data_IF_721582946567
#
_entry.id   IF_721582946567
#
_cell.length_a   1.000
_cell.length_b   1.000
_cell.length_c   1.000
_cell.angle_alpha   90.00
_cell.angle_beta   90.00
_cell.angle_gamma   90.00
#
_symmetry.space_group_name_H-M   'P 1'
#
loop_
_entity.id
_entity.type
_entity.pdbx_description
1 polymer ?
#
# COMPACT_ATOMS: atom_id res chain seq x y z
N UNK A 1 -12.12 18.40 10.91
CA UNK A 1 -12.43 19.65 11.59
C UNK A 1 -11.47 20.24 12.73
N UNK A 2 -11.91 21.98 12.57
CA UNK A 2 -10.80 22.33 13.23
C UNK A 2 -10.09 21.75 14.97
N UNK A 3 -11.59 21.04 15.64
CA UNK A 3 -11.34 20.68 16.83
C UNK A 3 -10.16 19.31 16.69
N UNK A 4 -10.30 19.01 15.46
CA UNK A 4 -8.76 17.84 15.47
C UNK A 4 -6.96 18.47 15.43
N UNK A 5 -7.43 19.79 14.84
CA UNK A 5 -5.38 20.04 14.47
C UNK A 5 -4.89 19.88 16.39
N UNK A 6 -5.48 20.67 16.99
CA UNK A 6 -5.15 20.92 18.50
C UNK A 6 -4.47 19.36 19.57
N UNK A 7 -5.34 18.66 18.88
CA UNK A 7 -5.09 17.26 19.34
C UNK A 7 -4.15 16.85 19.23
N UNK A 8 -3.61 16.94 17.83
CA UNK A 8 -2.36 16.16 17.40
C UNK A 8 -1.36 16.37 18.49
N UNK A 9 -1.43 17.55 18.84
CA UNK A 9 -0.18 17.54 19.71
C UNK A 9 -0.34 16.49 21.40
N UNK A 10 -1.45 16.63 21.92
CA UNK A 10 -1.59 15.68 22.60
C UNK A 10 -1.81 14.15 22.79
N UNK A 11 -2.50 13.84 21.10
CA UNK A 11 -1.78 12.26 20.87
C UNK A 11 -0.47 12.09 21.12
N UNK A 12 0.78 12.95 20.23
CA UNK A 12 2.05 12.79 20.83
C UNK A 12 2.54 12.74 22.40
N UNK A 13 1.97 13.70 23.37
CA UNK A 13 2.41 13.70 24.36
C UNK A 13 1.66 11.97 25.26
N UNK A 14 0.27 11.65 25.22
CA UNK A 14 -0.19 10.45 25.26
C UNK A 14 0.95 9.13 25.03
N UNK A 15 1.35 9.13 23.55
CA UNK A 15 1.96 8.12 23.14
C UNK A 15 3.04 8.35 24.42
N UNK A 16 4.04 9.28 23.95
CA UNK A 16 5.43 9.90 25.06
C UNK A 16 4.94 9.16 26.60
N UNK A 17 3.70 10.14 26.89
CA UNK A 17 3.48 9.47 28.31
C UNK A 17 3.69 7.70 29.03
N UNK A 18 3.07 7.27 27.79
CA UNK A 18 2.79 5.92 27.82
C UNK A 18 4.12 4.78 27.68
N UNK A 19 5.03 5.23 27.67
CA UNK A 19 6.67 5.21 27.03
C UNK A 19 6.28 4.17 26.07
N UNK A 20 5.64 4.13 25.04
CA UNK A 20 5.58 3.65 23.89
C UNK A 20 6.73 4.58 22.57
N UNK A 21 7.35 3.63 22.20
CA UNK A 21 8.21 4.42 20.93
C UNK A 21 7.41 4.83 19.94
N UNK A 22 7.65 6.07 19.60
CA UNK A 22 7.18 7.17 18.49
C UNK A 22 8.08 7.26 17.37
N UNK A 23 8.02 6.72 16.42
CA UNK A 23 8.72 7.47 15.12
C UNK A 23 7.99 8.25 13.95
N UNK A 24 8.95 9.26 13.50
CA UNK A 24 8.38 9.98 12.78
C UNK A 24 9.42 10.74 11.51
N UNK A 25 9.50 11.09 10.35
CA UNK A 25 10.53 11.59 9.83
C UNK A 25 9.72 12.14 8.41
N UNK A 26 10.22 13.49 8.60
CA UNK A 26 9.97 14.66 7.40
C UNK A 26 10.12 13.95 5.96
N UNK A 27 8.97 14.56 4.87
CA UNK A 27 8.97 14.01 4.09
C UNK A 27 8.90 12.36 3.49
N UNK A 28 8.44 11.57 4.74
CA UNK A 28 7.97 10.23 4.38
C UNK A 28 6.58 10.37 5.42
N UNK A 29 6.03 9.13 4.87
CA UNK A 29 4.48 9.06 5.26
C UNK A 29 4.28 7.73 6.30
N UNK A 30 4.16 7.50 7.36
CA UNK A 30 3.93 6.47 8.36
C UNK A 30 4.18 5.31 7.43
N UNK A 31 3.66 5.26 6.38
CA UNK A 31 3.44 3.58 5.64
C UNK A 31 4.92 3.25 5.38
N UNK A 32 5.73 4.27 4.91
CA UNK A 32 7.15 4.52 4.29
C UNK A 32 7.54 3.76 4.94
N UNK A 33 7.66 4.04 6.76
CA UNK A 33 8.07 3.96 7.74
C UNK A 33 7.88 2.29 8.13
N UNK A 34 6.89 2.34 8.37
CA UNK A 34 6.26 0.57 8.27
C UNK A 34 6.35 -0.15 7.51
N UNK A 35 7.23 -0.02 6.19
CA UNK A 35 7.54 -0.62 5.02
C UNK A 35 8.69 -0.92 5.61
N UNK A 36 9.66 0.16 5.76
CA UNK A 36 11.04 -0.24 6.08
C UNK A 36 11.13 -0.80 7.10
N UNK A 37 10.57 -0.74 8.37
CA UNK A 37 11.27 -1.53 9.68
C UNK A 37 10.45 -3.00 9.25
N UNK A 38 9.30 -3.13 8.78
CA UNK A 38 8.76 -4.42 8.47
C UNK A 38 10.51 -5.35 7.69
N UNK A 39 10.71 -4.72 6.56
CA UNK A 39 12.18 -5.02 5.78
C UNK A 39 12.84 -5.21 6.40
N UNK A 40 13.50 -4.36 7.31
CA UNK A 40 14.32 -4.52 8.33
C UNK A 40 14.06 -5.86 9.78
N UNK A 41 12.87 -5.92 10.08
CA UNK A 41 12.66 -7.34 10.94
C UNK A 41 12.88 -8.26 10.06
N UNK A 42 12.31 -8.35 8.82
CA UNK A 42 12.37 -9.64 8.44
C UNK A 42 13.62 -9.94 8.14
N UNK A 43 14.57 -9.45 7.23
CA UNK A 43 16.03 -9.11 7.51
C UNK A 43 16.59 -10.11 8.76
N UNK A 44 16.38 -9.87 10.23
CA UNK A 44 16.87 -10.62 11.53
C UNK A 44 15.76 -11.86 11.50
N UNK A 45 14.73 -12.50 10.98
CA UNK A 45 14.49 -13.80 10.70
C UNK A 45 12.86 -13.37 11.99
N UNK A 46 12.83 -12.27 12.20
CA UNK A 46 11.83 -11.90 13.42
C UNK A 46 10.00 -11.87 12.16
N UNK A 47 9.19 -12.19 13.05
CA UNK A 47 7.78 -11.90 12.51
C UNK A 47 7.11 -10.25 12.65
N UNK A 48 6.27 -9.99 11.51
CA UNK A 48 5.63 -8.47 12.11
C UNK A 48 3.61 -8.45 12.34
N UNK A 49 3.62 -7.86 12.96
CA UNK A 49 2.26 -7.74 12.82
C UNK A 49 1.62 -6.49 12.70
N UNK A 50 1.67 -5.91 11.75
CA UNK A 50 0.65 -4.32 11.50
C UNK A 50 -0.10 -3.91 11.59
N UNK A 51 -0.41 -3.22 13.08
CA UNK A 51 -2.14 -2.94 13.42
C UNK A 51 -2.61 -1.53 12.34
N UNK A 52 -2.93 -2.00 11.58
CA UNK A 52 -4.17 -0.83 10.93
C UNK A 52 -5.26 -1.12 10.14
N UNK A 53 -6.06 -0.61 9.89
CA UNK A 53 -7.54 -0.37 8.93
C UNK A 53 -7.16 0.19 7.01
N UNK A 54 -5.91 0.49 7.33
CA UNK A 54 -5.38 0.99 5.96
C UNK A 54 -4.88 0.28 5.02
N UNK A 55 -5.64 0.17 3.99
CA UNK A 55 -5.45 -0.76 2.68
C UNK A 55 -4.77 -1.01 1.65
N UNK A 56 -3.55 0.17 1.85
CA UNK A 56 -2.35 0.49 0.88
C UNK A 56 -1.29 -0.78 1.72
N UNK A 57 -1.31 -0.86 2.99
CA UNK A 57 -0.38 -1.58 3.91
C UNK A 57 -0.66 -3.20 3.54
N UNK A 58 -1.85 -3.40 3.00
CA UNK A 58 -2.16 -4.93 2.14
C UNK A 58 -0.98 -5.12 1.47
N UNK A 59 -0.35 -4.07 0.75
CA UNK A 59 0.70 -4.78 -0.33
C UNK A 59 1.79 -5.33 0.06
N UNK A 60 1.98 -5.04 1.86
CA UNK A 60 3.27 -5.76 2.68
C UNK A 60 2.68 -7.09 3.57
N UNK A 61 1.77 -7.41 2.98
CA UNK A 61 0.87 -8.51 3.44
C UNK A 61 2.13 -10.03 2.96
N UNK A 62 2.60 -10.85 3.74
CA UNK A 62 3.19 -12.15 3.58
C UNK A 62 3.26 -13.12 4.79
N UNK A 63 3.95 -14.09 4.57
CA UNK A 63 3.98 -15.46 5.05
C UNK A 63 4.65 -14.77 6.36
N UNK A 64 5.71 -13.82 6.91
CA UNK A 64 5.75 -13.53 7.86
C UNK A 64 5.49 -12.26 8.86
N UNK A 65 4.60 -11.75 7.59
CA UNK A 65 4.13 -10.41 8.23
C UNK A 65 2.52 -10.41 8.00
N UNK A 66 1.85 -10.39 8.97
CA UNK A 66 0.32 -10.29 9.16
C UNK A 66 -0.27 -9.15 9.63
N UNK A 67 -1.78 -8.57 8.69
CA UNK A 67 -2.29 -7.33 9.25
C UNK A 67 -3.80 -7.27 10.10
N UNK A 68 -3.54 -6.83 11.38
CA UNK A 68 -5.10 -6.85 11.95
C UNK A 68 -5.10 -5.48 11.63
N UNK A 69 -6.26 -6.15 11.90
CA UNK A 69 -7.83 -4.60 11.20
C UNK A 69 -8.49 -4.39 12.75
N UNK A 70 -8.02 -3.32 13.15
CA UNK A 70 -8.75 -3.03 14.82
C UNK A 70 -10.24 -2.80 14.94
N UNK A 71 -10.50 -1.73 13.70
CA UNK A 71 -12.14 -1.43 13.59
C UNK A 71 -13.02 -2.79 13.28
N UNK A 72 -12.61 -3.88 12.44
CA UNK A 72 -12.98 -5.16 12.07
C UNK A 72 -12.56 -6.27 12.90
N UNK A 73 -11.54 -5.70 13.85
CA UNK A 73 -11.44 -6.48 15.22
C UNK A 73 -11.16 -8.45 14.60
N UNK A 74 -10.28 -8.15 13.71
CA UNK A 74 -9.83 -9.25 12.97
C UNK A 74 -8.27 -9.38 11.95
N UNK A 75 -7.99 -10.44 12.07
CA UNK A 75 -6.89 -10.51 11.06
C UNK A 75 -7.20 -10.45 9.48
N UNK A 76 -6.80 -9.65 8.69
CA UNK A 76 -6.83 -9.62 7.52
C UNK A 76 -6.08 -11.06 6.26
N UNK A 77 -6.74 -11.79 6.13
CA UNK A 77 -6.00 -13.18 5.33
C UNK A 77 -5.69 -12.48 3.57
N UNK A 78 -5.50 -13.68 3.09
CA UNK A 78 -5.13 -13.56 1.61
C UNK A 78 -6.35 -13.61 0.85
N UNK A 79 -7.17 -14.02 1.04
CA UNK A 79 -8.96 -13.79 0.92
C UNK A 79 -9.21 -12.54 1.10
N UNK A 80 -9.42 -12.10 2.25
CA UNK A 80 -9.76 -10.65 2.39
C UNK A 80 -9.56 -9.95 1.02
N UNK A 81 -7.60 -9.86 1.21
CA UNK A 81 -6.98 -9.00 0.08
C UNK A 81 -7.93 -9.28 -1.40
N UNK A 82 -7.80 -10.82 -1.78
CA UNK A 82 -8.73 -11.16 -3.08
C UNK A 82 -10.42 -10.56 -3.19
N UNK A 83 -11.22 -10.64 -2.42
CA UNK A 83 -11.86 -9.87 -1.91
C UNK A 83 -12.19 -8.66 -2.56
N UNK A 84 -11.17 -7.56 -2.06
CA UNK A 84 -10.89 -6.46 -1.73
C UNK A 84 -10.12 -5.67 -3.36
N UNK A 85 -9.28 -6.34 -3.94
CA UNK A 85 -8.50 -6.13 -4.92
C UNK A 85 -8.58 -7.37 -6.13
N UNK A 86 -9.47 -8.34 -6.15
CA UNK A 86 -8.97 -9.54 -7.15
C UNK A 86 -8.13 -9.85 -7.69
N UNK A 87 -7.17 -9.69 -6.62
CA UNK A 87 -5.76 -10.16 -6.73
C UNK A 87 -4.73 -10.84 -5.56
N UNK A 88 -4.02 -11.22 -5.40
CA UNK A 88 -3.51 -11.53 -4.26
C UNK A 88 -2.15 -10.32 -3.71
N UNK A 89 -1.90 -10.40 -2.67
CA UNK A 89 -1.14 -9.21 -2.14
C UNK A 89 -0.15 -8.91 -2.82
N UNK A 90 0.76 -9.71 -3.65
CA UNK A 90 2.11 -9.51 -4.06
C UNK A 90 1.68 -8.70 -6.05
N UNK A 91 0.57 -8.51 -6.03
CA UNK A 91 0.01 -7.36 -6.91
C UNK A 91 -0.84 -6.60 -6.88
N UNK A 92 -1.12 -6.31 -5.84
CA UNK A 92 -2.34 -5.25 -5.19
C UNK A 92 -1.93 -3.88 -5.64
N UNK A 93 -0.43 -3.80 -5.85
CA UNK A 93 0.19 -2.42 -6.52
C UNK A 93 0.02 -1.94 -7.65
N UNK A 94 0.17 -3.10 -8.40
CA UNK A 94 -0.38 -2.96 -10.05
C UNK A 94 -1.94 -2.91 -10.53
N UNK A 95 -2.53 -3.19 -9.07
CA UNK A 95 -3.82 -3.10 -9.13
C UNK A 95 -4.45 -1.73 -9.09
N UNK A 96 -3.64 -1.35 -8.04
CA UNK A 96 -4.12 0.50 -7.87
C UNK A 96 -3.49 1.23 -8.72
N UNK A 97 -2.07 0.58 -9.37
CA UNK A 97 -1.94 1.73 -10.20
C UNK A 97 -2.52 2.13 -11.68
N UNK A 98 -3.65 0.99 -12.01
CA UNK A 98 -4.10 1.26 -13.02
C UNK A 98 -5.57 1.56 -12.66
N UNK A 99 -6.23 1.46 -11.54
CA UNK A 99 -7.60 1.78 -10.96
C UNK A 99 -7.71 2.84 -10.01
N UNK A 100 -6.46 3.61 -9.94
CA UNK A 100 -6.27 4.82 -9.06
C UNK A 100 -6.68 4.87 -7.59
N UNK A 101 -6.30 5.74 -6.90
CA UNK A 101 -7.17 6.21 -5.72
C UNK A 101 -7.43 7.99 -5.28
N UNK A 102 -8.58 7.81 -5.52
CA UNK A 102 -9.44 9.28 -5.49
C UNK A 102 -9.08 9.55 -3.70
N UNK A 103 -9.04 8.80 -2.66
CA UNK A 103 -8.74 9.17 -1.71
C UNK A 103 -7.18 9.89 -1.26
N UNK A 104 -6.21 9.22 -2.09
CA UNK A 104 -4.69 9.93 -1.80
C UNK A 104 -4.50 10.25 -3.25
N UNK A 105 -5.42 11.20 -4.11
CA UNK A 105 -4.92 11.73 -5.57
C UNK A 105 -4.12 10.85 -6.74
N UNK A 106 -4.36 9.33 -6.29
CA UNK A 106 -4.23 8.67 -7.23
C UNK A 106 -4.90 8.71 -8.70
N UNK A 107 -4.57 8.78 -10.22
CA UNK A 107 -5.03 9.27 -11.06
C UNK A 107 -5.13 8.06 -11.85
N UNK A 108 -4.84 7.06 -11.80
CA UNK A 108 -4.57 5.60 -12.19
C UNK A 108 -4.93 5.83 -13.72
N UNK A 109 -6.03 4.65 -14.40
CA UNK A 109 -6.18 4.76 -15.63
C UNK A 109 -7.80 5.06 -16.01
N UNK A 110 -8.36 6.13 -16.76
CA UNK A 110 -9.58 6.32 -16.78
C UNK A 110 -10.44 5.60 -17.14
N UNK A 111 -11.83 5.03 -16.26
CA UNK A 111 -12.30 4.31 -16.60
C UNK A 111 -12.34 3.12 -16.44
N UNK A 112 -10.88 2.70 -15.68
CA UNK A 112 -10.67 0.78 -15.38
C UNK A 112 -10.47 1.34 -13.91
N UNK A 113 -11.49 0.51 -13.39
CA UNK A 113 -11.77 0.23 -11.87
C UNK A 113 -11.11 -0.82 -10.96
N UNK A 114 -10.98 -0.96 -10.17
CA UNK A 114 -10.47 -2.70 -9.16
C UNK A 114 -10.72 -3.27 -10.08
N UNK A 115 -12.00 -3.63 -9.98
CA UNK A 115 -12.34 -5.39 -10.94
C UNK A 115 -11.47 -5.37 -12.37
N UNK A 116 -11.85 -4.42 -13.14
CA UNK A 116 -11.54 -4.65 -14.42
C UNK A 116 -9.54 -4.34 -14.39
N UNK A 117 -9.22 -3.98 -13.27
CA UNK A 117 -7.56 -3.83 -13.27
C UNK A 117 -7.08 -5.45 -12.59
N UNK A 118 -8.04 -5.80 -12.13
CA UNK A 118 -7.42 -7.30 -11.79
C UNK A 118 -7.54 -7.93 -12.57
N UNK A 119 -8.80 -8.34 -13.76
CA UNK A 119 -9.13 -8.69 -14.50
C UNK A 119 -7.43 -8.89 -15.65
N UNK A 120 -7.13 -7.58 -15.81
CA UNK A 120 -6.27 -7.52 -16.87
C UNK A 120 -4.78 -8.13 -16.25
N UNK A 121 -4.35 -7.78 -14.91
CA UNK A 121 -3.53 -7.89 -13.87
C UNK A 121 -2.95 -9.52 -13.76
N UNK A 122 -4.33 -10.21 -13.69
CA UNK A 122 -4.14 -11.65 -13.39
C UNK A 122 -4.22 -12.30 -15.00
N UNK A 123 -4.45 -11.83 -16.04
CA UNK A 123 -4.07 -12.19 -17.42
C UNK A 123 -2.73 -12.20 -17.68
N UNK A 124 -2.21 -10.85 -17.62
CA UNK A 124 -0.96 -10.27 -17.79
C UNK A 124 0.10 -10.47 -16.97
N UNK A 125 -0.15 -10.53 -15.95
CA UNK A 125 0.60 -11.30 -14.45
C UNK A 125 0.99 -9.82 -13.88
N UNK A 126 1.81 -8.39 -14.58
CA UNK A 126 1.56 -7.01 -13.77
C UNK A 126 1.73 -6.14 -15.16
N UNK A 127 2.18 -4.87 -14.29
CA UNK A 127 1.67 -3.84 -15.01
C UNK A 127 2.14 -3.27 -16.45
N UNK A 128 3.79 -4.06 -16.44
CA UNK A 128 4.76 -3.93 -17.39
C UNK A 128 4.62 -4.93 -18.68
N UNK A 129 4.06 -5.90 -18.17
CA UNK A 129 4.22 -6.58 -19.15
C UNK A 129 2.55 -6.54 -20.03
N UNK A 130 1.52 -6.01 -19.10
CA UNK A 130 0.14 -5.46 -19.61
C UNK A 130 0.42 -4.28 -20.73
N UNK A 131 0.94 -3.53 -20.01
CA UNK A 131 1.87 -2.53 -20.88
C UNK A 131 2.84 -2.69 -22.32
N UNK A 132 2.90 -3.68 -22.36
CA UNK A 132 3.61 -4.33 -23.61
C UNK A 132 3.04 -5.24 -24.10
N UNK A 133 2.16 -5.90 -23.94
CA UNK A 133 1.05 -6.23 -24.46
C UNK A 133 -0.42 -6.02 -24.72
N UNK A 134 -0.45 -4.66 -24.89
CA UNK A 134 -1.74 -3.82 -25.09
C UNK A 134 -2.36 -3.95 -26.24
N UNK A 135 -1.87 -4.99 -27.34
CA UNK A 135 -1.80 -4.99 -28.82
C UNK A 135 -3.24 -6.05 -28.61
N UNK A 136 -2.72 -7.32 -27.86
CA UNK A 136 -3.21 -8.50 -27.52
C UNK A 136 -4.62 -7.81 -26.60
N UNK A 137 -5.27 -6.93 -26.76
CA UNK A 137 -6.42 -6.48 -25.89
C UNK A 137 -7.74 -6.29 -27.15
N UNK A 138 -8.10 -7.00 -26.86
CA UNK A 138 -9.48 -7.29 -27.84
C UNK A 138 -10.22 -6.20 -27.91
N UNK A 139 -10.65 -5.13 -26.77
CA UNK A 139 -11.44 -4.64 -26.67
C UNK A 139 -10.69 -3.20 -27.04
N UNK A 140 -11.32 -2.09 -28.46
CA UNK A 140 -10.44 -1.52 -28.62
C UNK A 140 -10.13 -0.11 -27.98
N UNK A 141 -11.50 -0.47 -27.18
CA UNK A 141 -11.91 1.68 -26.46
C UNK A 141 -10.64 1.31 -25.58
N UNK A 142 -10.74 -0.31 -24.78
CA UNK A 142 -9.98 -0.80 -23.43
C UNK A 142 -8.33 0.02 -23.70
N UNK A 143 -7.74 -0.77 -24.83
CA UNK A 143 -6.96 -0.45 -25.48
C UNK A 143 -6.40 0.34 -25.85
N UNK A 144 -6.61 1.28 -26.44
CA UNK A 144 -6.84 2.46 -26.73
C UNK A 144 -6.24 3.68 -25.54
N UNK A 145 -7.82 3.29 -24.44
CA UNK A 145 -7.33 4.24 -23.49
C UNK A 145 -6.28 3.70 -22.32
N UNK A 146 -5.60 2.31 -22.34
CA UNK A 146 -4.08 2.29 -21.56
C UNK A 146 -2.92 2.81 -22.74
N UNK A 147 -3.05 2.95 -23.60
CA UNK A 147 -1.78 3.11 -24.61
C UNK A 147 -1.84 4.83 -24.53
N UNK A 148 -2.69 6.13 -24.41
CA UNK A 148 -3.07 7.33 -24.18
C UNK A 148 -3.01 7.30 -22.65
N UNK A 149 -2.97 6.52 -21.80
CA UNK A 149 -3.10 6.63 -20.17
C UNK A 149 -1.75 5.97 -20.17
N UNK A 150 -0.45 5.91 -20.35
CA UNK A 150 0.61 4.69 -20.14
C UNK A 150 1.24 5.23 -18.75
N UNK A 151 1.06 6.70 -19.54
CA UNK A 151 2.19 7.35 -18.01
C UNK A 151 1.69 7.72 -16.35
N UNK A 152 0.14 7.79 -16.93
CA UNK A 152 -0.65 8.20 -15.99
C UNK A 152 -0.54 6.68 -14.66
N UNK A 153 -0.63 5.58 -15.39
CA UNK A 153 -0.40 4.12 -15.04
C UNK A 153 1.15 3.69 -14.01
N UNK A 154 2.17 4.72 -15.13
CA UNK A 154 3.30 4.46 -14.39
C UNK A 154 3.69 5.63 -13.33
N UNK A 155 2.88 6.47 -13.42
CA UNK A 155 3.59 7.18 -12.12
C UNK A 155 2.46 6.96 -10.69
N UNK A 156 0.52 6.56 -10.77
CA UNK A 156 0.42 5.61 -9.93
C UNK A 156 0.82 4.69 -9.39
N UNK A 157 1.56 3.89 -10.42
CA UNK A 157 2.38 3.11 -10.00
C UNK A 157 3.26 2.84 -8.77
N UNK A 158 3.86 4.70 -8.91
CA UNK A 158 5.01 5.43 -8.26
C UNK A 158 4.32 6.00 -6.66
N UNK A 159 3.13 6.59 -6.92
CA UNK A 159 2.66 7.21 -6.13
C UNK A 159 1.89 5.75 -5.49
N UNK A 160 1.60 5.15 -5.25
CA UNK A 160 1.03 3.66 -4.58
C UNK A 160 2.13 2.49 -3.70
N UNK A 161 3.46 2.91 -4.45
CA UNK A 161 4.16 1.37 -4.00
C UNK A 161 4.67 2.55 -3.23
N UNK A 162 4.93 1.52 -1.89
CA UNK A 162 5.68 2.45 -0.35
C UNK A 162 7.14 2.38 -0.73
N UNK A 163 7.79 3.05 -0.10
CA UNK A 163 9.14 3.02 0.06
C UNK A 163 9.69 2.20 1.57
N UNK A 164 10.64 1.51 1.09
CA UNK A 164 11.32 0.39 2.15
C UNK A 164 13.00 0.44 2.46
N UNK A 165 13.26 2.17 1.81
CA UNK A 165 14.41 2.47 2.42
C UNK A 165 14.54 4.30 3.03
N UNK A 166 13.75 4.17 3.70
CA UNK A 166 13.45 5.36 4.46
C UNK A 166 14.52 5.68 5.70
N UNK A 167 15.59 6.55 5.53
CA UNK A 167 16.60 6.90 6.01
C UNK A 167 16.05 6.83 7.67
N UNK A 168 15.36 5.99 8.68
CA UNK A 168 14.70 6.02 10.16
C UNK A 168 16.22 5.48 10.46
N UNK A 169 16.58 6.30 11.81
CA UNK A 169 17.50 6.83 12.94
C UNK A 169 17.59 5.52 13.95
N UNK A 170 16.30 5.37 14.70
CA UNK A 170 15.84 4.22 15.42
C UNK A 170 16.38 3.26 14.84
N UNK A 171 16.94 2.47 15.63
CA UNK A 171 17.06 0.84 15.80
C UNK A 171 16.05 -0.19 16.19
N UNK A 172 16.23 -0.77 16.29
CA UNK A 172 14.89 -1.88 16.40
C UNK A 172 15.04 -2.49 18.21
N UNK A 173 16.40 -2.08 18.60
CA UNK A 173 16.62 -2.36 19.92
C UNK A 173 16.11 -1.18 20.88
N UNK A 174 15.41 -0.25 20.28
CA UNK A 174 15.15 0.96 20.17
C UNK A 174 13.39 1.00 21.23
N UNK A 175 13.03 -0.29 20.25
CA UNK A 175 11.24 -0.47 20.66
C UNK A 175 11.10 -1.45 21.61
N UNK A 176 12.43 -1.91 22.37
CA UNK A 176 11.56 -3.05 23.43
C UNK A 176 11.16 -2.15 24.54
N UNK A 177 10.02 -2.95 24.59
CA UNK A 177 9.24 -2.19 25.99
C UNK A 177 9.77 -3.13 27.22
#
# INVERSE_FOLDING_TARGET
>A
PDDLAPQFEYIRKSVLAFNLPSVDLLNYEADDLIATYVDQILKKGAKVTIVSSDKDLMQLYKKDVRIFDPMKNKFISEEDIKKKFGVISSKVIDVQSLAGDSSDNVPGVPGIGVKTAAELINKYGNLEKLLKSTNEIKQNKRRETLIENKDKALISKKLVTLKHDAPVKQNLEDFKL
#
